data_IF_522922831224
#
_entry.id   IF_522922831224
#
_cell.length_a   1.000
_cell.length_b   1.000
_cell.length_c   1.000
_cell.angle_alpha   90.00
_cell.angle_beta   90.00
_cell.angle_gamma   90.00
#
_symmetry.space_group_name_H-M   'P 1'
#
loop_
_entity.id
_entity.type
_entity.pdbx_description
1 polymer ?
#
# COMPACT_ATOMS: atom_id res chain seq x y z
N UNK A 1 3.14 -16.30 -17.58
CA UNK A 1 3.08 -16.00 -16.26
C UNK A 1 2.61 -14.60 -15.75
N UNK A 2 1.57 -14.81 -14.64
CA UNK A 2 1.68 -13.45 -13.95
C UNK A 2 2.14 -12.47 -13.22
N UNK A 3 2.67 -11.42 -13.35
CA UNK A 3 3.50 -10.82 -12.28
C UNK A 3 2.94 -10.53 -11.28
N UNK A 4 3.76 -10.15 -9.86
CA UNK A 4 3.61 -10.11 -8.37
C UNK A 4 2.67 -8.95 -8.82
N UNK A 5 1.56 -8.88 -7.87
CA UNK A 5 0.87 -7.60 -8.11
C UNK A 5 0.95 -6.88 -6.17
N UNK A 6 1.67 -5.42 -6.47
CA UNK A 6 1.80 -4.85 -5.10
C UNK A 6 0.90 -3.75 -5.21
N UNK A 7 0.32 -3.69 -3.84
CA UNK A 7 -0.92 -2.31 -3.63
C UNK A 7 -0.17 -1.38 -2.66
N UNK A 8 0.31 -0.09 -3.42
CA UNK A 8 0.55 0.76 -2.71
C UNK A 8 -0.11 1.88 -2.23
N UNK A 9 -0.02 1.84 -0.75
CA UNK A 9 -1.40 2.98 0.23
C UNK A 9 -0.48 4.23 0.46
N UNK A 10 -0.37 5.48 0.04
CA UNK A 10 0.35 6.94 0.79
C UNK A 10 -0.45 7.40 0.20
N UNK A 11 -1.01 8.91 1.17
CA UNK A 11 -1.60 10.08 0.70
C UNK A 11 -0.98 11.02 -0.11
N UNK A 12 0.72 11.20 -0.13
CA UNK A 12 1.58 11.89 -0.77
C UNK A 12 1.77 11.53 -2.21
N UNK A 13 1.38 12.68 -2.61
CA UNK A 13 0.91 11.90 -5.02
C UNK A 13 2.81 12.07 -5.14
N UNK A 14 3.56 12.62 -4.77
CA UNK A 14 4.71 12.65 -5.25
C UNK A 14 5.47 11.52 -4.72
N UNK A 15 5.02 10.79 -3.60
CA UNK A 15 5.78 9.43 -2.87
C UNK A 15 5.21 8.03 -3.35
N UNK A 16 4.17 8.47 -3.65
CA UNK A 16 2.91 7.64 -4.90
C UNK A 16 3.77 7.09 -5.75
N UNK A 17 4.11 8.49 -6.54
CA UNK A 17 4.31 8.46 -8.02
C UNK A 17 5.90 7.49 -8.26
N UNK A 18 6.49 8.17 -6.90
CA UNK A 18 8.31 7.47 -7.51
C UNK A 18 8.17 6.05 -7.02
N UNK A 19 7.33 5.20 -5.86
CA UNK A 19 7.11 4.44 -5.70
C UNK A 19 6.39 3.47 -6.78
N UNK A 20 5.35 3.52 -7.04
CA UNK A 20 4.58 3.07 -8.32
C UNK A 20 5.55 2.56 -9.58
N UNK A 21 6.55 4.17 -10.05
CA UNK A 21 7.12 3.81 -11.37
C UNK A 21 8.51 3.08 -10.67
N UNK A 22 9.02 3.17 -9.47
CA UNK A 22 10.06 2.11 -9.73
C UNK A 22 9.62 0.24 -9.46
N UNK A 23 8.34 0.35 -9.03
CA UNK A 23 8.16 -0.91 -8.63
C UNK A 23 7.86 -1.61 -9.77
N UNK A 24 7.28 -1.11 -10.99
CA UNK A 24 7.01 -1.01 -12.24
C UNK A 24 7.79 -1.10 -13.17
N UNK A 25 8.91 -0.87 -12.66
CA UNK A 25 10.16 -0.62 -13.63
C UNK A 25 11.25 -2.22 -12.59
N UNK A 26 10.30 -2.91 -11.47
CA UNK A 26 11.21 -3.80 -11.38
C UNK A 26 10.28 -5.10 -11.71
N UNK A 27 9.48 -4.88 -12.58
CA UNK A 27 8.50 -5.78 -13.12
C UNK A 27 7.61 -6.18 -12.46
N UNK A 28 7.07 -5.54 -11.45
CA UNK A 28 5.57 -5.39 -10.35
C UNK A 28 4.54 -5.25 -11.54
N UNK A 29 3.50 -5.29 -11.10
CA UNK A 29 1.92 -4.85 -11.41
C UNK A 29 1.59 -4.07 -10.14
N UNK A 30 1.79 -2.69 -10.46
CA UNK A 30 1.47 -2.14 -8.99
C UNK A 30 -0.46 -0.88 -9.37
N UNK A 31 -0.70 -1.05 -7.94
CA UNK A 31 -2.17 -0.71 -7.33
C UNK A 31 -1.58 0.16 -6.89
N UNK A 32 -2.34 1.63 -6.37
CA UNK A 32 -2.31 2.17 -6.11
C UNK A 32 -3.41 2.86 -4.98
N UNK A 33 -3.62 3.39 -3.84
CA UNK A 33 -4.62 4.30 -3.17
C UNK A 33 -4.24 5.56 -2.80
N UNK A 34 -5.00 6.58 -2.20
CA UNK A 34 -4.23 7.38 -1.12
C UNK A 34 -4.90 7.38 0.30
N UNK A 35 -5.93 6.83 0.39
CA UNK A 35 -6.73 6.44 2.07
C UNK A 35 -6.42 5.43 2.07
N UNK A 36 -7.52 5.06 3.68
CA UNK A 36 -7.72 3.69 3.90
C UNK A 36 -8.72 3.22 3.38
N UNK A 37 -9.98 3.93 3.09
CA UNK A 37 -11.07 3.27 2.44
C UNK A 37 -10.43 2.84 1.07
N UNK A 38 -9.83 3.96 0.20
CA UNK A 38 -9.72 3.19 -0.92
C UNK A 38 -8.45 2.17 -1.11
N UNK A 39 -7.68 1.96 0.20
CA UNK A 39 -6.94 0.53 0.28
C UNK A 39 -7.39 -0.47 0.43
N UNK A 40 -8.76 -0.72 1.19
CA UNK A 40 -9.11 -1.60 1.78
C UNK A 40 -10.20 -2.23 -0.08
N UNK A 41 -10.69 -1.38 -0.50
CA UNK A 41 -11.41 -1.14 -1.46
C UNK A 41 -10.64 -1.74 -2.55
N UNK A 42 -9.27 -1.69 -3.36
CA UNK A 42 -8.21 -1.68 -3.84
C UNK A 42 -7.95 -3.40 -3.19
N UNK A 43 -7.63 -3.13 -1.73
CA UNK A 43 -7.46 -4.80 -2.13
C UNK A 43 -8.30 -5.96 -2.34
N UNK A 44 -9.83 -5.56 -1.76
CA UNK A 44 -10.84 -6.44 -2.37
C UNK A 44 -10.65 -6.55 -3.44
N UNK A 45 -10.59 -5.98 -5.08
CA UNK A 45 -11.03 -6.19 -6.07
C UNK A 45 -9.74 -6.55 -6.79
N UNK A 46 -8.50 -6.23 -6.24
CA UNK A 46 -6.99 -6.25 -7.05
C UNK A 46 -6.68 -8.03 -6.64
N UNK A 47 -7.39 -8.36 -5.31
CA UNK A 47 -6.27 -9.35 -4.51
C UNK A 47 -4.40 -9.38 -4.91
N UNK A 48 -4.13 -8.16 -4.10
CA UNK A 48 -2.56 -7.74 -4.46
C UNK A 48 -1.75 -9.10 -3.72
N UNK A 49 -0.39 -9.59 -4.12
CA UNK A 49 0.64 -10.28 -3.29
C UNK A 49 1.54 -9.96 -2.41
N UNK A 50 1.63 -8.44 -2.00
CA UNK A 50 1.90 -7.52 -1.44
C UNK A 50 1.35 -6.05 -1.34
N UNK A 51 1.50 -5.46 0.06
CA UNK A 51 0.89 -4.34 0.38
C UNK A 51 1.88 -3.82 1.16
N UNK A 52 2.34 -2.32 0.35
CA UNK A 52 3.14 -1.43 1.08
C UNK A 52 2.28 -0.40 1.61
N UNK A 53 2.01 -0.17 2.85
CA UNK A 53 0.82 0.92 3.81
C UNK A 53 2.14 1.89 4.56
N UNK A 54 1.58 2.98 4.26
CA UNK A 54 2.05 4.22 4.93
C UNK A 54 1.65 4.44 6.27
N UNK A 55 1.83 4.33 7.65
CA UNK A 55 1.07 4.39 8.45
C UNK A 55 0.43 5.94 8.82
N UNK A 56 0.68 6.79 8.36
CA UNK A 56 0.35 7.80 8.39
C UNK A 56 -0.56 8.41 7.60
N UNK A 57 -2.07 8.00 7.31
CA UNK A 57 -3.03 8.39 6.32
C UNK A 57 -3.88 9.46 6.90
N UNK A 58 -4.65 9.96 6.10
CA UNK A 58 -5.80 10.67 6.80
C UNK A 58 -7.26 9.82 6.86
N UNK A 59 -7.85 10.17 8.10
CA UNK A 59 -9.46 9.59 7.97
C UNK A 59 -9.38 8.15 8.79
N UNK A 60 -8.34 7.11 8.29
CA UNK A 60 -7.97 5.79 8.99
C UNK A 60 -6.78 5.97 8.67
N UNK A 61 -5.56 5.29 9.60
CA UNK A 61 -4.07 5.13 10.01
C UNK A 61 -4.20 3.76 9.31
N UNK A 62 -2.79 3.83 9.17
CA UNK A 62 -2.19 2.46 8.30
C UNK A 62 -2.23 1.66 9.32
N UNK A 63 -2.39 1.36 10.87
CA UNK A 63 -2.09 0.34 11.41
C UNK A 63 -4.11 -0.52 11.59
N UNK A 64 -4.90 0.82 11.37
CA UNK A 64 -6.31 0.14 11.24
C UNK A 64 -6.71 -0.22 9.74
N UNK A 65 -6.26 0.01 8.99
CA UNK A 65 -6.03 -0.63 7.67
C UNK A 65 -5.82 -2.08 7.96
N UNK A 66 -3.92 -2.36 8.23
CA UNK A 66 -3.84 -3.74 8.43
C UNK A 66 -4.85 -4.60 8.96
N UNK A 67 -5.72 -3.80 10.45
CA UNK A 67 -6.54 -4.57 11.53
C UNK A 67 -7.43 -5.17 10.40
N UNK A 68 -8.13 -4.26 9.46
CA UNK A 68 -9.03 -4.50 8.56
C UNK A 68 -8.93 -5.50 8.08
N UNK A 69 -7.56 -5.57 6.89
CA UNK A 69 -7.13 -6.35 6.26
C UNK A 69 -6.77 -8.00 7.09
N UNK A 70 -6.23 -7.68 7.85
CA UNK A 70 -5.58 -9.01 8.72
C UNK A 70 -7.33 -9.80 9.27
N UNK A 71 -8.28 -9.29 9.22
CA UNK A 71 -9.36 -10.15 9.37
C UNK A 71 -9.55 -11.32 8.74
N UNK A 72 -9.44 -10.56 7.43
CA UNK A 72 -9.49 -11.62 6.09
C UNK A 72 -8.56 -12.57 5.60
N UNK A 73 -7.40 -11.79 5.66
CA UNK A 73 -6.27 -11.81 4.52
C UNK A 73 -4.95 -12.38 5.73
N UNK A 74 -3.47 -12.77 4.89
CA UNK A 74 -2.55 -13.10 5.60
C UNK A 74 -1.44 -12.90 4.38
N UNK A 75 -1.88 -11.71 3.80
CA UNK A 75 -1.90 -11.06 2.63
C UNK A 75 0.18 -10.41 3.41
N UNK A 76 0.83 -10.60 2.99
CA UNK A 76 2.25 -9.45 3.52
C UNK A 76 1.77 -7.96 3.33
N UNK A 77 2.47 -7.37 4.73
CA UNK A 77 1.89 -5.67 4.41
C UNK A 77 3.00 -5.35 5.31
N UNK A 78 3.89 -4.26 4.15
CA UNK A 78 5.13 -3.58 4.79
C UNK A 78 4.65 -2.18 5.40
N UNK A 79 5.24 -2.04 6.54
CA UNK A 79 5.03 -0.46 6.80
C UNK A 79 5.85 0.56 6.27
N UNK A 80 5.23 1.66 5.97
CA UNK A 80 6.27 2.62 5.51
C UNK A 80 6.59 4.16 6.39
N UNK A 81 7.82 4.44 6.66
CA UNK A 81 7.74 5.42 7.97
C UNK A 81 7.99 6.65 7.24
N UNK A 82 7.88 7.80 7.85
CA UNK A 82 8.21 9.20 7.58
C UNK A 82 10.04 9.21 7.66
N UNK A 83 10.82 8.98 6.80
CA UNK A 83 12.25 9.37 6.77
C UNK A 83 12.52 10.35 7.91
N UNK A 84 11.85 11.67 7.97
CA UNK A 84 12.12 12.72 8.52
C UNK A 84 11.35 12.30 10.03
N UNK A 85 11.13 11.50 10.42
CA UNK A 85 10.70 10.86 12.01
C UNK A 85 11.81 9.85 12.78
N UNK A 86 12.61 9.59 11.80
CA UNK A 86 14.11 8.79 11.93
C UNK A 86 15.05 10.17 12.27
N UNK A 87 14.72 11.19 11.91
CA UNK A 87 16.39 12.24 12.09
C UNK A 87 16.38 12.82 13.43
#
# INVERSE_FOLDING_TARGET
>A
MSKASILVVDDEPAVLKVLVTRLQLAGYEVFSATNGEEAIEAFHKEDPDLIVLDVMLPKMDGFAVCRRIRAESVVPIIFLTALEAIS
#
